data_IF_194639667649
#
_entry.id   IF_194639667649
#
_cell.length_a   1.000
_cell.length_b   1.000
_cell.length_c   1.000
_cell.angle_alpha   90.00
_cell.angle_beta   90.00
_cell.angle_gamma   90.00
#
_symmetry.space_group_name_H-M   'P 1'
#
loop_
_entity.id
_entity.type
_entity.pdbx_description
1 polymer ?
#
# COMPACT_ATOMS: atom_id res chain seq x y z
N UNK A 1 -10.63 -39.93 -2.11
CA UNK A 1 -9.81 -38.20 -2.59
C UNK A 1 -10.56 -36.96 -2.66
N UNK A 2 -10.20 -36.38 -1.38
CA UNK A 2 -10.86 -35.05 -1.16
C UNK A 2 -10.93 -34.51 -2.98
N UNK A 3 -11.33 -33.43 -3.02
CA UNK A 3 -11.78 -32.82 -4.53
C UNK A 3 -10.57 -31.50 -4.21
N UNK A 4 -9.75 -31.48 -5.00
CA UNK A 4 -8.32 -30.70 -4.62
C UNK A 4 -8.75 -29.24 -5.59
N UNK A 5 -9.60 -29.45 -6.18
CA UNK A 5 -9.72 -28.70 -7.44
C UNK A 5 -10.21 -27.18 -7.19
N UNK A 6 -10.31 -26.88 -6.17
CA UNK A 6 -10.99 -25.48 -5.42
C UNK A 6 -10.41 -24.95 -3.95
N UNK A 7 -9.29 -25.37 -3.39
CA UNK A 7 -8.21 -25.09 -2.77
C UNK A 7 -7.15 -24.76 -2.72
N UNK A 8 -6.36 -23.56 -2.28
CA UNK A 8 -5.14 -22.89 -1.90
C UNK A 8 -4.46 -24.47 -1.56
N UNK A 9 -3.56 -24.40 -2.27
CA UNK A 9 -2.17 -25.30 -1.73
C UNK A 9 -1.65 -24.13 -0.53
N UNK A 10 -1.15 -24.83 0.14
CA UNK A 10 -0.10 -24.07 1.63
C UNK A 10 1.36 -24.68 1.63
N UNK A 11 2.27 -23.86 1.67
CA UNK A 11 3.57 -24.41 1.90
C UNK A 11 4.25 -23.72 3.11
N UNK A 12 4.30 -24.09 4.52
CA UNK A 12 5.38 -23.20 5.11
C UNK A 12 6.46 -24.13 4.80
N UNK A 13 7.68 -22.78 4.13
CA UNK A 13 9.00 -22.92 4.16
C UNK A 13 10.06 -22.08 5.25
N UNK A 14 11.08 -22.56 5.85
CA UNK A 14 11.73 -21.86 7.16
C UNK A 14 11.92 -20.06 7.20
N UNK A 15 11.60 -19.63 6.04
CA UNK A 15 11.49 -18.07 5.69
C UNK A 15 10.43 -17.17 5.25
N UNK A 16 9.51 -18.38 4.47
CA UNK A 16 8.21 -17.91 3.68
C UNK A 16 6.64 -18.80 4.28
N UNK A 17 5.91 -18.09 3.90
CA UNK A 17 4.52 -19.23 3.70
C UNK A 17 4.21 -18.66 2.28
N UNK A 18 4.45 -19.85 1.76
CA UNK A 18 3.93 -19.90 0.32
C UNK A 18 2.42 -20.03 -0.18
N UNK A 19 1.78 -19.87 -1.01
CA UNK A 19 0.12 -19.63 -1.13
C UNK A 19 -0.06 -19.72 -2.73
N UNK A 20 -0.93 -20.99 -3.42
CA UNK A 20 -0.22 -21.05 -4.54
C UNK A 20 -2.12 -22.04 -5.04
N UNK A 21 -2.55 -21.27 -5.63
CA UNK A 21 -3.34 -21.59 -6.94
C UNK A 21 -3.95 -21.59 -8.56
N UNK A 22 -3.31 -22.46 -8.96
CA UNK A 22 -3.00 -22.54 -9.97
C UNK A 22 -1.97 -22.05 -10.87
N UNK A 23 -1.97 -20.66 -11.62
CA UNK A 23 -0.88 -20.14 -11.77
C UNK A 23 -0.64 -18.78 -10.54
N UNK A 24 -1.76 -18.52 -9.61
CA UNK A 24 -1.74 -17.54 -8.85
C UNK A 24 -0.31 -17.98 -8.11
N UNK A 25 0.12 -17.43 -7.56
CA UNK A 25 1.06 -17.51 -6.15
C UNK A 25 1.25 -15.93 -5.39
N UNK A 26 1.15 -16.36 -4.03
CA UNK A 26 1.50 -15.61 -2.83
C UNK A 26 2.29 -15.75 -1.87
N UNK A 27 3.61 -15.17 -1.57
CA UNK A 27 4.71 -15.24 -0.87
C UNK A 27 4.91 -14.65 0.52
N UNK A 28 4.18 -14.67 1.73
CA UNK A 28 4.70 -14.25 2.90
C UNK A 28 6.04 -14.53 3.29
N UNK A 29 6.57 -13.31 3.76
CA UNK A 29 8.43 -13.29 3.93
C UNK A 29 8.01 -12.85 5.35
N UNK A 30 8.64 -14.01 6.29
CA UNK A 30 8.62 -13.25 7.90
C UNK A 30 9.84 -12.68 8.34
N UNK A 31 11.04 -12.41 7.73
CA UNK A 31 12.37 -11.43 8.09
C UNK A 31 12.12 -10.28 7.44
N UNK A 32 11.26 -10.10 5.83
CA UNK A 32 10.94 -9.19 5.77
C UNK A 32 9.72 -8.42 6.18
N UNK A 33 9.09 -9.35 6.45
CA UNK A 33 7.84 -8.78 7.22
C UNK A 33 6.71 -8.52 6.55
N UNK A 34 5.41 -9.13 5.31
CA UNK A 34 4.72 -9.13 4.70
C UNK A 34 4.70 -9.82 3.81
N UNK A 35 3.64 -9.37 2.81
CA UNK A 35 3.40 -10.17 1.21
C UNK A 35 4.72 -9.71 0.40
N UNK A 36 5.69 -10.55 0.40
CA UNK A 36 6.34 -10.39 -0.65
C UNK A 36 6.81 -10.62 -2.29
N UNK A 37 6.04 -11.70 -2.49
CA UNK A 37 5.83 -11.79 -3.85
C UNK A 37 4.68 -12.23 -4.44
N UNK A 38 3.94 -11.49 -5.65
CA UNK A 38 2.36 -11.48 -5.90
C UNK A 38 2.55 -11.98 -7.41
N UNK A 39 2.40 -13.26 -7.59
CA UNK A 39 2.14 -13.60 -8.85
C UNK A 39 0.75 -13.81 -9.73
N UNK A 40 0.81 -13.80 -10.95
CA UNK A 40 -0.26 -14.23 -11.83
C UNK A 40 -0.02 -14.05 -12.97
N UNK A 41 0.05 -15.65 -13.71
CA UNK A 41 0.49 -15.92 -15.11
C UNK A 41 1.63 -15.43 -15.29
N UNK A 42 2.50 -16.01 -14.37
CA UNK A 42 4.04 -15.77 -14.63
C UNK A 42 4.63 -14.08 -14.66
N UNK A 43 4.04 -13.21 -13.92
CA UNK A 43 3.93 -12.07 -13.61
C UNK A 43 4.13 -11.31 -12.38
N UNK A 44 5.17 -11.39 -11.61
CA UNK A 44 5.49 -10.31 -10.74
C UNK A 44 5.16 -9.24 -10.51
N UNK A 45 4.05 -8.97 -9.47
CA UNK A 45 3.41 -7.45 -8.93
C UNK A 45 4.24 -7.08 -8.09
N UNK A 46 5.37 -7.33 -7.12
CA UNK A 46 5.67 -6.20 -6.39
C UNK A 46 6.88 -6.75 -6.29
N UNK A 47 7.73 -5.69 -6.21
CA UNK A 47 9.39 -5.39 -5.98
C UNK A 47 9.63 -5.23 -4.86
N UNK A 48 8.80 -4.72 -4.11
CA UNK A 48 9.22 -4.92 -2.40
C UNK A 48 8.28 -5.58 -1.72
N UNK A 49 8.16 -5.76 -0.46
CA UNK A 49 7.05 -5.57 0.49
C UNK A 49 6.21 -4.95 0.50
N UNK A 50 5.06 -5.00 0.36
CA UNK A 50 4.22 -3.33 1.06
C UNK A 50 4.46 -2.92 2.54
N UNK A 51 4.99 -1.68 2.88
CA UNK A 51 4.18 -1.33 4.35
C UNK A 51 3.69 -0.02 4.43
N UNK A 52 3.38 -0.24 5.34
CA UNK A 52 2.30 0.91 6.08
C UNK A 52 3.26 2.11 5.66
N UNK A 53 2.37 3.15 5.40
CA UNK A 53 2.74 4.52 5.20
C UNK A 53 2.16 5.40 6.07
N UNK A 54 3.28 6.81 6.16
CA UNK A 54 2.62 7.48 7.20
C UNK A 54 3.21 8.76 6.57
N UNK A 55 3.82 8.77 5.40
CA UNK A 55 4.67 10.31 4.89
C UNK A 55 4.02 10.83 3.41
N UNK A 56 3.65 11.85 3.21
CA UNK A 56 2.93 12.53 2.25
C UNK A 56 4.42 13.42 1.90
N UNK A 57 4.93 13.28 0.65
CA UNK A 57 5.66 15.13 0.66
C UNK A 57 4.83 16.18 1.15
N UNK A 58 5.64 17.35 1.64
CA UNK A 58 5.11 18.12 2.18
C UNK A 58 4.67 19.48 1.10
N UNK A 59 3.54 19.81 1.00
CA UNK A 59 3.06 20.96 0.29
C UNK A 59 3.93 22.18 0.54
N UNK A 60 3.27 23.29 -0.44
CA UNK A 60 4.06 24.62 0.25
C UNK A 60 3.19 25.00 1.49
N UNK A 61 2.18 24.79 1.14
CA UNK A 61 1.30 24.86 2.70
C UNK A 61 2.16 24.10 3.75
N UNK A 62 2.45 23.35 3.91
CA UNK A 62 2.73 22.64 4.80
C UNK A 62 3.70 23.02 5.38
N UNK A 63 4.34 23.41 4.58
CA UNK A 63 5.79 24.14 4.83
C UNK A 63 5.47 26.13 5.69
N UNK A 64 4.43 26.30 4.75
CA UNK A 64 4.08 27.39 5.31
C UNK A 64 3.56 27.57 6.61
N UNK A 65 3.28 26.69 7.15
CA UNK A 65 2.30 26.52 8.51
C UNK A 65 3.26 25.71 9.62
N UNK A 66 4.47 25.08 9.06
CA UNK A 66 5.51 24.27 9.66
C UNK A 66 4.83 23.24 9.94
N UNK A 67 4.05 22.89 9.22
CA UNK A 67 3.28 21.24 9.53
C UNK A 67 4.60 20.24 9.51
N UNK A 68 5.47 20.30 8.00
CA UNK A 68 6.33 19.56 8.01
C UNK A 68 7.42 19.01 9.03
N UNK A 69 7.72 20.44 10.24
CA UNK A 69 8.42 19.73 10.93
C UNK A 69 7.46 19.01 12.34
N UNK A 70 6.43 19.84 12.39
CA UNK A 70 5.88 19.53 13.29
C UNK A 70 5.57 17.92 13.63
N UNK A 71 5.34 17.46 12.49
CA UNK A 71 5.08 15.86 12.07
C UNK A 71 6.08 15.11 11.24
N UNK A 72 7.33 15.43 11.49
CA UNK A 72 8.70 15.06 10.97
C UNK A 72 9.30 13.59 10.92
N UNK A 73 8.07 13.51 12.47
CA UNK A 73 8.64 11.80 13.19
C UNK A 73 8.18 10.82 12.32
N UNK A 74 7.24 11.47 11.43
CA UNK A 74 6.50 10.54 10.74
C UNK A 74 7.56 10.12 8.97
N UNK A 75 8.91 10.98 8.82
CA UNK A 75 9.36 11.31 7.45
C UNK A 75 10.13 9.55 7.69
N UNK A 76 10.09 8.86 6.95
CA UNK A 76 10.75 7.75 6.98
C UNK A 76 10.35 6.40 8.36
N UNK A 77 9.59 7.05 8.87
CA UNK A 77 9.13 6.03 9.56
C UNK A 77 8.64 4.53 9.31
N UNK A 78 8.03 4.42 8.02
CA UNK A 78 7.95 2.62 7.33
C UNK A 78 9.34 2.72 6.83
N UNK A 79 10.28 2.98 6.15
CA UNK A 79 11.64 2.91 6.13
C UNK A 79 12.42 1.95 7.51
N UNK A 80 11.89 2.04 8.76
CA UNK A 80 12.54 1.38 9.66
C UNK A 80 11.52 0.73 10.17
N UNK A 81 10.63 0.58 9.89
CA UNK A 81 9.60 0.13 10.67
C UNK A 81 10.17 -1.56 11.15
N UNK A 82 10.02 -2.13 11.93
CA UNK A 82 9.94 -3.72 12.67
C UNK A 82 8.89 -4.60 12.56
N UNK A 83 9.22 -6.02 11.98
CA UNK A 83 7.79 -6.72 12.34
C UNK A 83 8.17 -7.34 13.61
N UNK A 84 7.21 -7.18 14.74
CA UNK A 84 6.87 -7.22 15.98
C UNK A 84 6.08 -8.40 16.33
N UNK A 85 5.40 -8.98 15.28
CA UNK A 85 4.86 -10.40 15.08
C UNK A 85 4.46 -10.46 13.82
N UNK A 86 3.68 -12.04 13.93
CA UNK A 86 3.30 -12.46 12.63
C UNK A 86 2.40 -13.84 13.40
N UNK A 87 1.12 -13.73 13.20
CA UNK A 87 0.06 -14.33 13.09
C UNK A 87 -0.07 -15.29 11.63
N UNK A 88 -1.20 -16.44 11.48
CA UNK A 88 -1.74 -17.18 10.72
C UNK A 88 -2.68 -18.01 11.18
N UNK A 89 -3.70 -17.82 10.33
CA UNK A 89 -4.77 -18.17 10.47
C UNK A 89 -5.00 -19.53 9.15
N UNK A 90 -5.63 -21.06 9.15
CA UNK A 90 -6.18 -21.43 8.76
C UNK A 90 -7.52 -21.87 8.42
N UNK A 91 -8.25 -21.85 7.70
CA UNK A 91 -9.52 -21.84 7.39
C UNK A 91 -10.36 -20.92 9.26
N UNK A 92 -9.81 -20.02 9.21
CA UNK A 92 -10.58 -19.53 10.81
C UNK A 92 -10.19 -20.10 12.16
N UNK A 93 -9.29 -20.54 11.87
CA UNK A 93 -8.36 -21.95 13.05
C UNK A 93 -6.59 -20.97 13.04
N UNK A 94 -6.96 -20.12 14.63
CA UNK A 94 -5.08 -19.88 14.86
C UNK A 94 -4.09 -20.70 14.74
N UNK A 95 -3.06 -21.18 14.15
CA UNK A 95 -1.58 -21.73 14.04
C UNK A 95 -0.90 -21.45 15.08
N UNK A 96 -0.94 -22.03 16.11
CA UNK A 96 0.35 -22.16 17.32
C UNK A 96 1.62 -21.85 16.91
N UNK A 97 1.79 -22.82 16.01
CA UNK A 97 3.27 -23.35 15.37
C UNK A 97 3.41 -23.17 13.90
N UNK A 98 3.37 -22.36 13.03
CA UNK A 98 3.09 -22.56 11.53
C UNK A 98 4.62 -22.18 10.69
N UNK A 99 5.24 -22.06 11.99
CA UNK A 99 7.21 -21.66 11.89
C UNK A 99 7.44 -23.15 11.27
N UNK A 100 8.37 -22.83 10.56
CA UNK A 100 8.73 -24.06 9.87
C UNK A 100 9.87 -25.09 10.72
N UNK A 101 9.84 -26.55 10.84
CA UNK A 101 10.53 -27.19 11.32
C UNK A 101 11.86 -26.94 11.57
N UNK A 102 12.57 -26.98 12.60
CA UNK A 102 13.84 -26.94 12.69
C UNK A 102 14.86 -27.68 12.07
N UNK A 103 14.74 -28.68 11.11
CA UNK A 103 15.27 -29.31 10.28
C UNK A 103 15.17 -29.12 8.99
N UNK A 104 14.95 -27.79 8.42
CA UNK A 104 14.11 -28.09 7.01
C UNK A 104 13.46 -28.66 6.82
N UNK A 105 12.86 -29.29 6.74
CA UNK A 105 11.32 -30.32 6.47
C UNK A 105 10.19 -29.29 6.69
N UNK A 106 9.89 -29.08 5.19
CA UNK A 106 8.38 -28.67 5.58
C UNK A 106 7.38 -29.39 4.39
N UNK A 107 6.40 -28.98 4.91
CA UNK A 107 5.34 -29.82 3.76
C UNK A 107 4.39 -28.66 3.08
N UNK A 108 4.13 -29.63 1.44
CA UNK A 108 3.64 -29.10 0.41
C UNK A 108 2.35 -29.83 0.24
N UNK A 109 1.73 -30.60 1.12
CA UNK A 109 0.76 -30.81 1.04
C UNK A 109 -0.32 -30.75 1.67
N UNK A 110 -0.12 -29.24 2.11
CA UNK A 110 -1.37 -28.81 2.94
C UNK A 110 -2.31 -28.15 1.86
N UNK A 111 -3.94 -27.96 2.12
CA UNK A 111 -4.53 -26.99 1.41
C UNK A 111 -6.11 -26.47 2.83
N UNK A 112 -5.92 -25.24 1.80
CA UNK A 112 -7.06 -24.45 2.72
C UNK A 112 -8.14 -23.87 1.80
N UNK A 113 -9.20 -23.26 2.43
CA UNK A 113 -10.16 -22.83 1.81
C UNK A 113 -9.87 -21.33 2.15
N UNK A 114 -8.98 -20.75 3.02
CA UNK A 114 -9.03 -19.41 2.96
C UNK A 114 -7.54 -19.45 3.81
N UNK A 115 -6.35 -18.47 3.62
CA UNK A 115 -5.48 -18.42 4.95
C UNK A 115 -5.12 -17.00 5.11
N UNK A 116 -5.24 -16.32 6.22
CA UNK A 116 -5.01 -15.40 7.01
C UNK A 116 -3.47 -15.07 7.36
N UNK A 117 -2.86 -14.16 7.08
CA UNK A 117 -1.37 -13.89 7.84
C UNK A 117 -1.29 -12.13 8.07
N UNK A 118 -1.41 -12.22 9.42
CA UNK A 118 -1.20 -10.93 9.84
C UNK A 118 0.34 -10.79 10.58
N UNK A 119 0.57 -9.34 10.25
CA UNK A 119 1.83 -8.96 10.08
C UNK A 119 1.38 -7.74 11.29
N UNK A 120 1.92 -7.70 12.85
CA UNK A 120 2.73 -7.03 13.42
C UNK A 120 3.63 -5.91 13.56
N UNK A 121 3.23 -4.77 12.74
CA UNK A 121 4.65 -3.51 12.71
C UNK A 121 4.35 -2.53 13.83
N UNK A 122 5.93 -2.36 14.26
CA UNK A 122 6.51 -1.54 15.21
C UNK A 122 6.76 -0.17 15.02
N UNK A 123 6.52 0.65 14.93
CA UNK A 123 7.16 2.38 14.21
C UNK A 123 8.31 2.72 14.91
N UNK A 124 9.68 2.82 14.56
CA UNK A 124 10.60 4.14 15.48
C UNK A 124 9.88 5.02 16.03
N UNK A 125 8.91 5.79 16.17
CA UNK A 125 8.88 7.01 16.45
C UNK A 125 8.39 6.86 18.07
N UNK A 126 8.81 8.09 18.45
CA UNK A 126 8.90 8.32 20.08
C UNK A 126 7.41 9.07 20.61
N UNK A 127 6.34 8.69 21.23
CA UNK A 127 6.50 6.91 21.75
C UNK A 127 6.18 5.89 20.72
N UNK A 128 6.47 5.07 20.45
CA UNK A 128 6.52 3.72 19.11
C UNK A 128 4.95 3.53 19.61
N UNK A 129 4.45 3.11 18.22
CA UNK A 129 2.94 2.74 17.78
C UNK A 129 3.10 1.06 17.16
N UNK A 130 2.09 0.86 17.14
CA UNK A 130 1.71 -0.39 16.15
C UNK A 130 0.67 -0.48 15.00
N UNK A 131 1.45 -1.01 13.63
CA UNK A 131 0.03 -1.32 12.85
C UNK A 131 -0.17 -2.74 12.31
N UNK A 132 -1.22 -3.34 12.85
CA UNK A 132 -1.26 -4.63 12.31
C UNK A 132 -2.10 -4.44 10.61
N UNK A 133 -1.26 -5.41 9.59
CA UNK A 133 -1.84 -5.71 8.44
C UNK A 133 -2.41 -7.11 8.56
N UNK A 134 -3.46 -7.33 8.36
CA UNK A 134 -3.50 -8.94 7.34
C UNK A 134 -4.22 -9.23 6.07
N UNK A 135 -3.45 -9.76 5.93
CA UNK A 135 -3.52 -10.35 4.00
C UNK A 135 -4.60 -11.93 3.87
N UNK A 136 -5.42 -11.52 3.72
CA UNK A 136 -6.42 -12.85 3.87
C UNK A 136 -7.00 -13.39 2.21
N UNK A 137 -6.27 -14.67 2.27
CA UNK A 137 -6.40 -15.31 0.62
C UNK A 137 -7.22 -15.89 0.38
N UNK A 138 -8.44 -16.08 -0.24
CA UNK A 138 -9.22 -16.83 -0.51
C UNK A 138 -9.00 -17.82 -1.52
N UNK A 139 -9.41 -19.40 -2.21
CA UNK A 139 -9.46 -19.47 -2.84
C UNK A 139 -9.79 -19.29 -4.33
N UNK A 140 -10.54 -18.29 -4.50
CA UNK A 140 -10.84 -17.54 -5.79
C UNK A 140 -9.89 -16.89 -6.27
N UNK A 141 -8.71 -17.14 -5.30
CA UNK A 141 -7.13 -15.93 -6.04
C UNK A 141 -7.22 -14.47 -5.31
N UNK A 142 -8.41 -13.95 -4.96
CA UNK A 142 -8.48 -12.76 -3.80
C UNK A 142 -7.65 -12.50 -2.99
N UNK A 143 -7.52 -11.33 -2.13
CA UNK A 143 -6.61 -11.02 -1.26
C UNK A 143 -7.35 -10.00 -0.61
N UNK A 144 -8.00 -10.02 0.52
CA UNK A 144 -8.46 -8.84 1.61
C UNK A 144 -7.17 -8.77 1.91
N UNK A 145 -7.06 -7.33 2.48
CA UNK A 145 -6.04 -6.47 3.19
C UNK A 145 -6.45 -6.05 4.01
N UNK A 146 -6.88 -6.31 5.28
CA UNK A 146 -6.68 -5.14 6.64
C UNK A 146 -5.77 -4.43 7.31
N UNK A 147 -5.86 -2.86 7.14
CA UNK A 147 -4.71 -2.55 7.79
C UNK A 147 -5.48 -1.65 9.35
N UNK A 148 -4.90 -1.99 10.65
CA UNK A 148 -5.30 -1.39 11.55
C UNK A 148 -3.82 -0.84 12.80
N UNK A 149 -3.96 0.77 12.44
CA UNK A 149 -3.08 1.12 12.75
C UNK A 149 -3.91 1.80 14.53
N UNK A 150 -3.02 1.81 15.19
CA UNK A 150 -3.64 1.93 16.77
C UNK A 150 -2.62 2.86 17.70
N UNK A 151 -3.24 4.01 17.84
CA UNK A 151 -3.40 5.13 18.10
C UNK A 151 -2.35 5.49 19.13
N UNK A 152 -1.67 6.15 19.65
CA UNK A 152 -0.71 6.36 20.81
C UNK A 152 -0.72 8.15 21.25
N UNK A 153 -1.12 8.21 22.48
CA UNK A 153 -1.05 9.61 22.61
C UNK A 153 0.22 10.33 23.07
N UNK A 154 0.62 11.67 22.34
CA UNK A 154 1.82 11.91 22.72
C UNK A 154 2.24 12.40 20.88
N UNK A 155 1.50 11.35 19.91
CA UNK A 155 2.13 11.72 18.64
C UNK A 155 1.59 12.67 17.69
N UNK A 156 2.58 13.31 17.15
CA UNK A 156 2.03 14.32 16.40
C UNK A 156 1.38 14.14 14.92
N UNK A 157 0.25 14.51 14.69
CA UNK A 157 -0.71 14.42 13.12
C UNK A 157 0.13 12.99 12.03
N UNK A 158 -0.78 13.06 11.63
CA UNK A 158 -0.67 12.12 10.30
C UNK A 158 -0.24 12.89 9.43
N UNK A 159 0.74 12.90 8.48
CA UNK A 159 -0.02 13.17 6.80
C UNK A 159 -0.85 12.48 6.00
N UNK A 160 -0.58 10.84 6.81
CA UNK A 160 -1.19 10.28 5.72
C UNK A 160 -1.17 8.44 6.13
N UNK A 161 -2.33 7.78 6.22
CA UNK A 161 -2.18 6.38 6.73
C UNK A 161 -2.94 5.36 5.44
N UNK A 162 -1.49 4.68 5.47
CA UNK A 162 -1.95 3.90 4.00
C UNK A 162 -0.52 2.46 3.96
N UNK A 163 -1.33 1.55 2.51
CA UNK A 163 -0.03 0.82 2.88
C UNK A 163 0.46 0.92 1.16
N UNK A 164 1.67 0.79 1.13
CA UNK A 164 2.27 1.03 -0.18
C UNK A 164 3.08 -0.21 -0.74
N UNK A 165 2.72 -0.25 -2.30
CA UNK A 165 3.23 -1.30 -2.80
C UNK A 165 4.25 -0.32 -4.02
N UNK A 166 5.01 -1.47 -4.65
CA UNK A 166 6.47 -0.93 -5.36
C UNK A 166 5.83 -1.52 -6.41
N UNK A 167 6.14 -1.72 -7.76
CA UNK A 167 5.81 -2.60 -8.66
C UNK A 167 6.72 -2.55 -9.48
N UNK A 168 7.51 -3.76 -10.16
CA UNK A 168 8.53 -3.87 -10.85
C UNK A 168 8.57 -2.73 -12.23
N UNK A 169 7.77 -2.69 -12.16
CA UNK A 169 7.74 -1.74 -13.84
C UNK A 169 6.98 -0.63 -13.80
N UNK A 170 7.28 0.51 -15.16
CA UNK A 170 6.27 1.31 -15.24
C UNK A 170 4.52 0.90 -15.84
N UNK A 171 3.51 1.34 -14.92
CA UNK A 171 2.42 1.05 -15.64
C UNK A 171 1.87 2.02 -17.09
N UNK A 172 1.51 1.43 -17.67
CA UNK A 172 0.95 2.60 -19.16
C UNK A 172 -0.02 3.65 -18.39
N UNK A 173 -0.85 2.88 -17.47
CA UNK A 173 -2.38 3.98 -16.90
C UNK A 173 -2.21 2.89 -15.56
N UNK A 174 -3.93 3.42 -15.57
CA UNK A 174 -4.81 3.22 -15.12
C UNK A 174 -6.38 3.50 -14.98
N UNK A 175 -7.47 2.82 -14.56
CA UNK A 175 -8.76 2.91 -14.71
C UNK A 175 -8.93 3.26 -13.34
N UNK A 176 -9.83 4.25 -12.56
CA UNK A 176 -10.47 3.80 -11.46
C UNK A 176 -12.27 4.68 -11.77
N UNK A 177 -13.13 3.93 -10.65
CA UNK A 177 -14.10 4.93 -10.15
C UNK A 177 -14.12 5.31 -8.88
N UNK A 178 -14.41 7.18 -8.94
CA UNK A 178 -14.38 7.74 -8.03
C UNK A 178 -14.44 8.86 -8.39
N UNK A 179 -13.89 10.06 -7.99
CA UNK A 179 -14.06 11.60 -8.49
C UNK A 179 -13.11 11.77 -9.41
N UNK A 180 -13.50 12.67 -10.33
CA UNK A 180 -12.96 13.12 -11.34
C UNK A 180 -11.37 13.85 -11.05
N UNK A 181 -10.50 13.59 -11.62
CA UNK A 181 -9.19 14.13 -11.71
C UNK A 181 -8.13 14.29 -9.85
N UNK A 182 -7.46 14.81 -9.84
CA UNK A 182 -6.73 15.33 -8.48
C UNK A 182 -7.69 15.53 -7.45
N UNK A 183 -7.66 14.96 -6.54
CA UNK A 183 -8.54 15.03 -5.16
C UNK A 183 -8.02 15.41 -3.86
N UNK A 184 -8.40 15.81 -2.75
CA UNK A 184 -7.84 15.83 -1.37
C UNK A 184 -8.95 16.20 -0.54
N UNK A 185 -8.93 15.57 0.58
CA UNK A 185 -10.16 15.87 1.83
C UNK A 185 -10.82 17.03 1.73
N UNK A 186 -9.90 18.61 1.66
CA UNK A 186 -10.35 19.60 1.77
C UNK A 186 -10.34 20.43 0.04
N UNK A 187 -10.07 19.42 -1.14
CA UNK A 187 -10.15 19.70 -2.59
C UNK A 187 -11.16 18.69 -3.54
N UNK A 188 -12.07 18.60 -2.82
CA UNK A 188 -12.57 17.87 -3.03
C UNK A 188 -14.67 18.07 -4.05
N UNK A 189 -14.65 18.81 -3.62
CA UNK A 189 -15.96 19.19 -3.67
C UNK A 189 -16.15 20.02 -5.14
N UNK A 190 -15.90 19.57 -5.99
CA UNK A 190 -15.47 20.20 -7.46
C UNK A 190 -15.58 18.75 -8.45
N UNK A 191 -15.32 17.40 -7.31
CA UNK A 191 -15.26 16.23 -7.96
C UNK A 191 -16.51 15.51 -8.21
N UNK A 192 -16.25 15.31 -9.93
CA UNK A 192 -17.37 14.32 -10.17
C UNK A 192 -17.20 12.90 -10.04
N UNK A 193 -18.23 11.97 -9.71
CA UNK A 193 -18.23 10.77 -9.29
C UNK A 193 -18.43 10.24 -10.95
N UNK A 194 -17.43 9.44 -10.90
CA UNK A 194 -17.21 8.44 -12.70
C UNK A 194 -16.27 7.67 -12.75
N UNK A 195 -15.84 6.92 -13.80
CA UNK A 195 -14.68 6.20 -14.29
C UNK A 195 -14.02 6.69 -15.01
N UNK A 196 -13.12 6.63 -14.59
CA UNK A 196 -11.93 7.27 -15.41
C UNK A 196 -10.69 6.86 -15.71
N UNK A 197 -10.03 7.12 -16.91
CA UNK A 197 -8.92 7.07 -17.70
C UNK A 197 -7.67 7.56 -17.79
N UNK A 198 -6.47 7.25 -16.71
CA UNK A 198 -5.40 8.02 -16.80
C UNK A 198 -4.28 7.38 -17.15
N UNK A 199 -3.49 8.28 -18.14
CA UNK A 199 -2.38 7.21 -19.19
C UNK A 199 -0.97 7.61 -18.31
N UNK A 200 -0.60 6.50 -18.59
CA UNK A 200 1.06 7.00 -17.65
C UNK A 200 0.56 7.31 -16.36
N UNK A 201 1.61 7.67 -15.47
CA UNK A 201 1.73 7.89 -14.10
C UNK A 201 1.53 9.53 -14.22
N UNK A 202 1.26 10.27 -14.31
CA UNK A 202 1.28 11.98 -14.29
C UNK A 202 1.87 11.99 -12.99
N UNK A 203 2.66 13.67 -12.41
CA UNK A 203 3.19 14.01 -11.67
C UNK A 203 2.85 15.49 -12.17
N UNK A 204 2.51 16.22 -11.30
CA UNK A 204 1.53 17.59 -10.99
C UNK A 204 3.02 18.51 -11.04
N UNK A 205 3.82 19.08 -12.47
CA UNK A 205 4.58 19.84 -12.75
C UNK A 205 5.25 20.88 -11.35
N UNK A 206 4.73 20.86 -10.23
CA UNK A 206 5.83 21.65 -9.72
C UNK A 206 6.87 22.33 -10.01
N UNK A 207 7.48 23.37 -9.32
CA UNK A 207 9.02 23.77 -9.82
C UNK A 207 9.62 23.20 -8.11
N UNK A 208 8.96 22.92 -6.92
CA UNK A 208 9.39 22.20 -6.16
C UNK A 208 8.56 21.30 -6.00
N UNK A 209 9.10 19.69 -6.23
CA UNK A 209 8.46 18.72 -6.11
C UNK A 209 7.49 18.89 -4.41
N UNK A 210 6.49 18.11 -4.64
CA UNK A 210 5.42 18.29 -3.65
C UNK A 210 4.23 17.19 -4.05
N UNK A 211 3.56 16.91 -2.97
CA UNK A 211 2.47 15.88 -2.71
C UNK A 211 1.45 16.45 -4.27
N UNK A 212 1.35 15.02 -4.44
CA UNK A 212 0.35 15.14 -6.00
C UNK A 212 -0.42 13.60 -6.05
N UNK A 213 -1.45 13.92 -7.17
CA UNK A 213 -2.04 12.44 -7.66
C UNK A 213 -2.85 11.75 -6.14
N UNK A 214 -3.31 12.36 -5.68
CA UNK A 214 -4.39 11.85 -5.07
C UNK A 214 -6.04 11.91 -5.23
N UNK A 215 -6.49 10.66 -5.36
CA UNK A 215 -7.55 10.36 -5.69
C UNK A 215 -8.75 9.85 -4.37
N UNK A 216 -9.58 10.47 -4.80
CA UNK A 216 -10.35 10.81 -2.88
C UNK A 216 -11.84 9.68 -3.28
N UNK A 217 -12.56 9.17 -2.14
CA UNK A 217 -13.58 8.07 -2.61
C UNK A 217 -13.84 7.51 -3.26
N UNK A 218 -12.59 6.55 -3.52
CA UNK A 218 -12.27 5.17 -4.94
C UNK A 218 -12.83 4.31 -4.59
N UNK A 219 -13.49 3.82 -5.41
CA UNK A 219 -14.26 2.09 -5.24
C UNK A 219 -13.22 1.16 -5.63
N UNK A 220 -12.97 1.36 -6.82
CA UNK A 220 -11.91 1.01 -7.66
C UNK A 220 -10.61 1.23 -8.28
N UNK A 221 -9.56 0.57 -8.18
CA UNK A 221 -8.97 1.21 -9.27
C UNK A 221 -7.56 0.18 -10.10
N UNK A 222 -7.72 -0.05 -11.47
CA UNK A 222 -6.89 -1.06 -12.35
C UNK A 222 -5.87 -0.42 -12.62
N UNK A 223 -4.77 -1.10 -12.34
CA UNK A 223 -2.99 -0.62 -12.70
C UNK A 223 -2.48 -1.66 -14.13
N UNK A 224 -2.88 -0.76 -15.23
CA UNK A 224 -2.31 -1.78 -15.78
C UNK A 224 -0.49 -1.50 -16.50
N UNK A 225 -0.14 -3.16 -16.72
CA UNK A 225 1.28 -2.96 -17.02
C UNK A 225 1.24 -4.05 -17.98
N UNK A 226 2.35 -3.50 -19.21
CA UNK A 226 3.05 -4.12 -20.54
C UNK A 226 4.22 -4.77 -20.11
N UNK A 227 5.13 -4.69 -19.23
CA UNK A 227 6.69 -4.75 -19.22
C UNK A 227 6.71 -5.34 -17.80
N UNK A 228 7.75 -6.76 -17.66
CA UNK A 228 8.37 -7.07 -17.00
C UNK A 228 9.70 -6.94 -16.26
N UNK A 229 10.15 -7.26 -15.19
CA UNK A 229 12.07 -6.96 -14.79
C UNK A 229 12.67 -7.91 -16.01
N UNK A 230 13.32 -7.80 -17.07
CA UNK A 230 14.00 -8.87 -18.22
C UNK A 230 14.81 -8.05 -18.62
N UNK A 231 15.85 -9.07 -19.23
CA UNK A 231 17.31 -8.74 -19.56
C UNK A 231 16.76 -9.00 -21.25
N UNK A 232 16.32 -10.56 -21.17
CA UNK A 232 15.61 -10.84 -22.38
C UNK A 232 14.79 -10.16 -22.96
N UNK A 233 13.63 -10.37 -22.63
CA UNK A 233 12.07 -9.90 -23.28
C UNK A 233 11.51 -9.06 -22.04
N UNK A 234 11.82 -7.56 -22.07
CA UNK A 234 10.74 -6.71 -21.29
C UNK A 234 9.43 -6.30 -21.47
N UNK A 235 8.72 -6.27 -22.94
CA UNK A 235 7.66 -6.65 -23.11
C UNK A 235 6.73 -7.62 -23.20
N UNK A 236 5.69 -7.46 -22.43
CA UNK A 236 4.73 -8.32 -21.80
C UNK A 236 3.45 -8.43 -22.51
N UNK A 237 2.52 -8.96 -22.73
CA UNK A 237 1.15 -8.86 -22.87
C UNK A 237 0.91 -7.84 -21.50
N UNK A 238 -0.31 -6.98 -22.05
CA UNK A 238 -0.83 -6.16 -21.14
C UNK A 238 -1.66 -7.18 -20.00
N UNK A 239 -1.44 -6.82 -18.62
CA UNK A 239 -2.58 -7.14 -17.70
C UNK A 239 -2.80 -6.47 -16.35
N UNK A 240 -3.38 -6.54 -15.43
CA UNK A 240 -4.14 -5.14 -14.69
C UNK A 240 -3.88 -5.87 -13.28
N UNK A 241 -3.45 -5.10 -11.79
CA UNK A 241 -3.80 -5.25 -11.04
C UNK A 241 -5.08 -4.35 -10.66
N UNK A 242 -5.78 -4.77 -9.98
CA UNK A 242 -7.42 -4.63 -9.19
C UNK A 242 -7.31 -4.51 -8.03
N UNK A 243 -7.28 -2.81 -7.67
CA UNK A 243 -7.50 -2.54 -5.78
C UNK A 243 -8.83 -2.05 -5.54
N UNK A 244 -9.99 -2.95 -5.20
CA UNK A 244 -11.38 -2.29 -4.98
C UNK A 244 -11.57 -2.31 -3.42
N UNK A 245 -12.47 -1.48 -2.93
CA UNK A 245 -13.56 -1.54 -1.93
C UNK A 245 -13.86 -2.44 -1.24
N UNK A 246 -13.50 -2.85 0.18
CA UNK A 246 -14.17 -3.86 0.64
C UNK A 246 -15.38 -3.67 1.47
N UNK A 247 -15.54 -2.29 2.32
CA UNK A 247 -16.03 -2.00 3.12
C UNK A 247 -16.79 -0.90 2.96
N UNK A 248 -15.76 0.56 2.03
CA UNK A 248 -15.85 1.42 1.91
C UNK A 248 -15.01 2.20 0.71
N UNK A 249 -15.22 3.06 0.04
CA UNK A 249 -14.33 4.10 -0.37
C UNK A 249 -12.97 3.78 0.29
N UNK A 250 -11.78 4.31 -0.93
CA UNK A 250 -10.26 4.34 0.22
C UNK A 250 -10.08 5.67 -1.09
N UNK A 251 -9.15 6.33 -0.37
CA UNK A 251 -8.31 6.98 -1.35
C UNK A 251 -6.64 6.26 -1.56
N UNK A 252 -6.30 6.51 -2.78
CA UNK A 252 -5.38 6.13 -3.58
C UNK A 252 -4.38 7.14 -4.11
N UNK A 253 -2.61 7.08 -4.44
CA UNK A 253 -2.30 8.03 -5.48
C UNK A 253 -1.15 6.64 -6.28
N UNK A 254 -1.10 6.86 -7.47
CA UNK A 254 0.07 5.94 -8.61
C UNK A 254 0.72 6.84 -9.06
N UNK A 255 1.66 7.05 -9.16
CA UNK A 255 2.93 7.84 -8.94
C UNK A 255 4.32 6.78 -9.30
N UNK A 256 5.34 7.70 -10.12
CA UNK A 256 6.36 6.95 -10.22
C UNK A 256 7.42 7.03 -9.15
N UNK A 257 7.34 7.94 -8.28
CA UNK A 257 8.10 8.53 -7.45
C UNK A 257 7.08 8.38 -6.14
N UNK A 258 7.83 7.36 -4.79
CA UNK A 258 7.62 7.63 -3.53
C UNK A 258 7.49 9.03 -3.20
N UNK A 259 6.64 8.75 -1.92
CA UNK A 259 6.63 10.34 -0.95
C UNK A 259 8.22 10.90 -0.51
N UNK A 260 9.19 9.99 -0.44
CA UNK A 260 10.49 10.43 0.48
C UNK A 260 11.28 10.79 -1.33
N UNK A 261 11.00 10.45 -2.58
CA UNK A 261 11.57 10.83 -3.76
C UNK A 261 11.37 12.41 -3.80
N UNK A 262 10.24 12.34 -3.85
CA UNK A 262 9.37 13.85 -4.01
C UNK A 262 9.75 14.60 -2.62
N UNK A 263 9.76 14.16 -1.72
CA UNK A 263 9.91 14.97 -0.10
C UNK A 263 11.84 15.68 -0.51
N UNK A 264 12.75 14.98 -1.11
CA UNK A 264 14.30 15.29 -1.45
C UNK A 264 14.46 15.89 -2.70
N UNK A 265 13.84 16.47 -3.58
CA UNK A 265 14.18 16.71 -4.57
C UNK A 265 13.55 18.49 -4.27
N UNK A 266 14.43 18.89 -4.55
CA UNK A 266 14.38 20.56 -4.65
C UNK A 266 14.19 21.43 -5.96
N UNK A 267 14.19 20.79 -6.57
CA UNK A 267 13.77 21.04 -8.29
C UNK A 267 13.44 19.86 -8.87
N UNK A 268 12.38 19.77 -9.80
CA UNK A 268 11.86 19.33 -10.49
C UNK A 268 12.96 18.30 -11.54
N UNK A 269 13.82 18.75 -11.89
CA UNK A 269 14.95 17.88 -12.63
C UNK A 269 16.32 16.90 -11.52
N UNK A 270 16.07 17.08 -10.51
CA UNK A 270 16.18 16.56 -9.07
C UNK A 270 15.84 15.03 -9.01
N UNK A 271 14.26 15.12 -9.65
CA UNK A 271 14.13 13.61 -9.05
C UNK A 271 14.75 12.33 -9.95
N UNK A 272 14.68 10.92 -9.40
CA UNK A 272 15.85 10.52 -10.41
C UNK A 272 14.17 10.08 -11.04
N UNK A 273 15.32 9.19 -12.40
CA UNK A 273 14.64 8.61 -13.20
C UNK A 273 13.10 7.69 -13.20
N UNK A 274 11.96 8.04 -14.08
CA UNK A 274 11.12 6.93 -13.55
C UNK A 274 10.98 5.89 -13.83
N UNK A 275 11.23 4.77 -12.65
CA UNK A 275 11.31 3.18 -13.34
C UNK A 275 10.21 2.43 -12.79
N UNK A 276 9.54 2.81 -12.05
CA UNK A 276 9.00 1.80 -10.80
C UNK A 276 7.28 2.68 -11.07
N UNK A 277 6.26 1.54 -10.46
CA UNK A 277 5.03 2.18 -9.71
C UNK A 277 4.58 1.88 -8.58
N UNK A 278 4.20 3.31 -8.17
CA UNK A 278 4.18 3.64 -6.46
C UNK A 278 2.96 3.16 -6.35
N UNK A 279 2.39 2.70 -5.66
CA UNK A 279 0.70 2.92 -5.59
C UNK A 279 0.83 2.84 -4.20
N UNK A 280 0.06 3.82 -3.79
CA UNK A 280 -0.21 3.81 -1.79
C UNK A 280 -1.63 3.74 -2.15
N UNK A 281 -2.33 2.92 -1.13
CA UNK A 281 -3.89 2.88 -0.80
C UNK A 281 -3.70 3.12 0.34
N UNK A 282 -4.74 4.24 0.85
CA UNK A 282 -4.80 5.13 1.90
C UNK A 282 -6.34 4.92 2.52
N UNK A 283 -6.43 4.93 4.23
CA UNK A 283 -7.32 5.07 4.51
C UNK A 283 -7.43 6.15 5.37
N UNK A 284 -6.39 7.09 5.39
CA UNK A 284 -6.60 8.24 5.92
C UNK A 284 -5.66 9.49 5.30
N UNK A 285 -6.01 10.43 4.89
CA UNK A 285 -5.51 11.67 3.97
C UNK A 285 -5.80 12.93 4.70
N UNK A 286 -4.41 13.96 4.92
CA UNK A 286 -4.60 14.60 5.44
C UNK A 286 -4.97 15.77 4.54
N UNK A 287 -5.98 17.03 4.99
CA UNK A 287 -5.82 17.82 4.03
C UNK A 287 -4.57 19.16 3.43
N UNK A 288 -4.62 19.62 2.60
CA UNK A 288 -3.25 20.30 1.81
C UNK A 288 -3.24 21.77 1.92
N UNK A 289 -4.78 22.06 2.51
CA UNK A 289 -4.26 23.66 3.11
C UNK A 289 -4.43 24.88 1.71
N UNK A 290 -4.07 25.88 1.60
CA UNK A 290 -3.54 26.86 0.94
C UNK A 290 -5.46 27.92 0.83
N UNK A 291 -5.97 27.69 2.52
CA UNK A 291 -6.61 28.46 2.94
C UNK A 291 -6.36 30.06 2.81
N UNK A 292 -5.06 30.57 2.65
CA UNK A 292 -4.39 31.83 2.54
C UNK A 292 -3.32 31.95 1.95
N UNK A 293 -2.48 32.87 2.02
CA UNK A 293 -1.12 32.98 1.58
C UNK A 293 -0.04 33.49 2.39
N UNK A 294 -0.59 33.25 3.88
CA UNK A 294 0.11 33.47 4.84
C UNK A 294 0.28 32.50 5.95
N UNK A 295 -0.12 31.09 6.08
CA UNK A 295 0.46 29.72 6.28
C UNK A 295 -0.47 29.46 6.96
N UNK A 296 -1.42 29.39 7.04
CA UNK A 296 -2.73 29.03 7.39
C UNK A 296 -2.92 27.03 7.78
N UNK A 297 -2.69 27.23 8.36
CA UNK A 297 -2.97 25.58 8.77
C UNK A 297 -4.39 24.54 8.13
N UNK A 298 -4.55 23.58 7.54
CA UNK A 298 -5.67 23.53 6.92
C UNK A 298 -6.71 23.21 8.46
N UNK A 299 -7.79 23.14 8.21
CA UNK A 299 -9.25 23.44 8.88
C UNK A 299 -9.23 21.91 9.96
N UNK A 300 -9.69 22.24 11.05
CA UNK A 300 -8.90 20.81 12.20
C UNK A 300 -10.01 19.10 11.45
N UNK A 301 -11.16 19.41 10.73
CA UNK A 301 -11.44 18.99 9.85
C UNK A 301 -10.89 17.71 9.55
N UNK A 302 -9.96 18.47 8.51
CA UNK A 302 -9.13 17.18 7.65
C UNK A 302 -7.83 17.15 8.70
N UNK A 303 -7.42 17.19 9.45
CA UNK A 303 -6.56 16.61 10.69
C UNK A 303 -6.78 15.45 10.46
N UNK A 304 -5.55 14.86 10.77
CA UNK A 304 -5.50 13.23 11.12
C UNK A 304 -4.69 12.97 12.38
N UNK A 305 -5.92 12.36 13.70
CA UNK A 305 -4.95 12.37 14.99
C UNK A 305 -4.01 11.16 14.76
N UNK A 306 -3.15 10.96 15.19
CA UNK A 306 -2.45 9.74 15.25
C UNK A 306 -2.65 9.63 16.84
N UNK A 307 -3.51 9.75 17.63
CA UNK A 307 -3.86 9.25 18.81
C UNK A 307 -4.71 8.68 18.78
N UNK A 308 -5.53 8.15 17.96
CA UNK A 308 -6.69 7.49 17.75
C UNK A 308 -6.43 6.20 16.81
N UNK A 309 -7.18 5.30 16.62
CA UNK A 309 -7.10 4.42 15.89
C UNK A 309 -7.99 4.44 14.60
N UNK A 310 -7.27 3.66 13.31
CA UNK A 310 -7.11 4.18 12.53
C UNK A 310 -7.41 2.82 11.54
N UNK A 311 -8.54 2.32 11.05
CA UNK A 311 -8.72 0.99 10.20
C UNK A 311 -9.18 1.27 9.43
N UNK A 312 -8.60 0.58 7.74
CA UNK A 312 -9.58 0.33 6.83
C UNK A 312 -9.32 -0.76 5.95
N UNK A 313 -10.15 -1.22 4.68
CA UNK A 313 -9.51 -2.67 3.87
C UNK A 313 -9.84 -2.14 2.34
N UNK A 314 -9.40 -2.93 1.77
CA UNK A 314 -9.52 -2.92 0.21
C UNK A 314 -9.30 -5.08 -0.17
N UNK A 315 -9.33 -4.82 -1.45
CA UNK A 315 -9.71 -6.14 -2.35
C UNK A 315 -8.14 -6.52 -3.15
N UNK A 316 -7.62 -7.03 -3.43
CA UNK A 316 -6.61 -7.29 -4.71
C UNK A 316 -7.10 -8.59 -5.18
N UNK A 317 -7.01 -8.36 -6.22
CA UNK A 317 -7.86 -9.19 -7.51
C UNK A 317 -6.36 -9.13 -9.05
N UNK A 318 -6.42 -10.08 -9.53
CA UNK A 318 -5.23 -10.21 -10.92
C UNK A 318 -5.58 -10.62 -11.91
#
# INVERSE_FOLDING_TARGET
MANTTNKLRVVFGDMNLGVHAGDFHAIFAYDRGGLDSLVKGGREWLFRTPKPTFWRAATDNDRGCGFHLKSGMWLAADMFIKTAGIEVERDGVKLDNFLPPMNNVYTDEEYAEKIAVTFRYETITVPATTVDVTYTVTADCNIRVDCVYHGKEGLPQLPVFGLRFIMPTMATGFTYEGLSGETYPDRKAGGVPGTYEVKGLPVTPYMVPQECGMHMDTKWVAITRDTALSNVKAAVPASSLTVSEADKPFAFSCLPYTAEEIENALHHEELPPARRTVLCVCGAVRGVGGINSWGADVEDAYHISAEKDISFSFNISL
#
